data_IF_533280808732
#
_entry.id   IF_533280808732
#
_cell.length_a   1.000
_cell.length_b   1.000
_cell.length_c   1.000
_cell.angle_alpha   90.00
_cell.angle_beta   90.00
_cell.angle_gamma   90.00
#
_symmetry.space_group_name_H-M   'P 1'
#
loop_
_entity.id
_entity.type
_entity.pdbx_description
1 polymer ?
#
# COMPACT_ATOMS: atom_id res chain seq x y z
N UNK A 1 6.30 22.30 -15.53
CA UNK A 1 5.46 21.43 -14.98
C UNK A 1 5.44 21.43 -13.99
N UNK A 2 4.26 22.11 -13.32
CA UNK A 2 4.06 22.01 -11.66
C UNK A 2 4.08 20.89 -11.02
N UNK A 3 5.09 20.99 -9.80
CA UNK A 3 5.11 19.63 -9.17
C UNK A 3 3.76 19.15 -8.45
N UNK A 4 3.26 18.57 -8.96
CA UNK A 4 1.90 18.22 -8.24
C UNK A 4 2.36 17.67 -6.53
N UNK A 5 1.74 18.26 -5.65
CA UNK A 5 1.66 18.11 -4.38
C UNK A 5 2.00 15.90 -4.67
N UNK A 6 2.65 15.54 -3.93
CA UNK A 6 2.82 13.90 -3.66
C UNK A 6 2.23 13.45 -2.25
N UNK A 7 1.04 12.65 -1.79
CA UNK A 7 1.25 12.17 -0.44
C UNK A 7 2.17 10.63 -0.29
N UNK A 8 2.62 11.10 1.05
CA UNK A 8 3.46 9.84 1.51
C UNK A 8 2.52 9.04 2.20
N UNK A 9 2.51 7.68 1.98
CA UNK A 9 1.37 6.89 2.79
C UNK A 9 2.78 5.20 3.05
N UNK A 10 2.87 5.21 4.51
CA UNK A 10 3.39 4.07 4.75
C UNK A 10 2.37 3.43 5.50
N UNK A 11 2.65 1.89 4.49
CA UNK A 11 1.62 0.76 5.63
C UNK A 11 2.19 -0.16 5.91
N UNK A 12 2.29 -0.90 7.52
CA UNK A 12 3.28 -1.61 8.36
C UNK A 12 2.03 -2.75 8.60
N UNK A 13 2.69 -4.13 8.60
CA UNK A 13 2.07 -5.59 8.51
C UNK A 13 3.28 -6.19 8.75
N UNK A 14 2.80 -7.63 9.29
CA UNK A 14 3.47 -8.55 9.62
C UNK A 14 3.64 -9.65 8.28
N UNK A 15 4.92 -9.80 7.78
CA UNK A 15 4.84 -11.24 6.97
C UNK A 15 6.30 -11.63 7.16
N UNK A 16 5.82 -13.19 6.96
CA UNK A 16 6.80 -14.34 7.30
C UNK A 16 7.94 -13.73 6.43
N UNK A 17 9.36 -14.79 6.88
CA UNK A 17 10.57 -14.72 5.67
C UNK A 17 10.52 -15.64 4.73
N UNK A 18 10.80 -14.85 3.63
CA UNK A 18 11.14 -15.42 2.21
C UNK A 18 9.73 -15.40 1.27
N UNK A 19 8.82 -14.71 1.52
CA UNK A 19 7.50 -14.29 0.99
C UNK A 19 7.65 -13.37 0.35
N UNK A 20 9.09 -12.64 0.75
CA UNK A 20 8.77 -11.21 -0.72
C UNK A 20 9.07 -11.28 -2.15
N UNK A 21 9.02 -12.29 -2.80
CA UNK A 21 9.22 -12.38 -4.09
C UNK A 21 7.33 -12.51 -4.80
N UNK A 22 6.92 -13.47 -3.80
CA UNK A 22 5.85 -13.96 -3.98
C UNK A 22 4.73 -12.56 -3.92
N UNK A 23 5.35 -11.89 -2.90
CA UNK A 23 4.10 -10.77 -2.75
C UNK A 23 4.87 -9.49 -4.10
N UNK A 24 5.81 -9.46 -4.34
CA UNK A 24 6.13 -8.93 -5.24
C UNK A 24 5.98 -8.88 -6.67
N UNK A 25 5.23 -10.15 -7.08
CA UNK A 25 4.95 -11.03 -8.34
C UNK A 25 3.30 -10.34 -8.55
N UNK A 26 2.85 -10.71 -6.87
CA UNK A 26 1.22 -9.66 -6.60
C UNK A 26 1.29 -8.49 -7.64
N UNK A 27 2.32 -8.11 -7.37
CA UNK A 27 1.87 -6.14 -6.91
C UNK A 27 2.36 -5.83 -8.37
N UNK A 28 3.60 -6.50 -9.02
CA UNK A 28 4.09 -6.60 -10.75
C UNK A 28 2.48 -6.48 -11.46
N UNK A 29 1.64 -7.85 -10.92
CA UNK A 29 0.75 -8.13 -12.39
C UNK A 29 -0.37 -7.19 -11.83
N UNK A 30 -0.45 -6.13 -10.32
CA UNK A 30 -1.12 -5.34 -10.51
C UNK A 30 -1.53 -4.34 -10.74
N UNK A 31 0.49 -3.97 -10.60
CA UNK A 31 0.55 -2.88 -11.05
C UNK A 31 0.54 -2.97 -12.99
N UNK A 32 0.77 -3.60 -13.41
CA UNK A 32 0.70 -4.23 -15.03
C UNK A 32 -0.83 -3.57 -15.62
N UNK A 33 -1.52 -3.29 -14.56
CA UNK A 33 -3.17 -2.91 -14.69
C UNK A 33 -3.41 -1.48 -14.56
N UNK A 34 -4.83 -1.04 -15.32
CA UNK A 34 -4.86 0.56 -15.04
C UNK A 34 -5.56 0.64 -13.64
N UNK A 35 -5.07 -0.16 -12.68
CA UNK A 35 -5.49 -0.10 -10.95
C UNK A 35 -4.89 0.86 -10.56
N UNK A 36 -3.05 1.26 -10.86
CA UNK A 36 -2.13 2.00 -10.00
C UNK A 36 -2.65 4.05 -10.53
N UNK A 37 -3.11 3.72 -11.45
CA UNK A 37 -3.25 5.19 -11.95
C UNK A 37 -4.92 5.51 -12.04
N UNK A 38 -5.95 4.31 -12.03
CA UNK A 38 -7.14 5.01 -11.07
C UNK A 38 -6.79 5.45 -9.34
N UNK A 39 -5.91 4.72 -8.44
CA UNK A 39 -5.09 5.34 -7.45
C UNK A 39 -4.67 6.29 -7.09
N UNK A 40 -4.18 7.13 -8.31
CA UNK A 40 -3.42 7.97 -8.61
C UNK A 40 -1.85 7.95 -7.56
N UNK A 41 -1.71 5.73 -7.82
CA UNK A 41 -0.19 5.81 -7.23
C UNK A 41 1.17 6.52 -8.22
N UNK A 42 2.23 7.33 -8.12
CA UNK A 42 3.15 7.67 -8.67
C UNK A 42 4.53 6.80 -8.46
N UNK A 43 4.52 6.28 -7.59
CA UNK A 43 5.61 5.34 -7.16
C UNK A 43 5.25 4.70 -5.73
N UNK A 44 5.92 2.98 -5.86
CA UNK A 44 6.02 2.32 -4.85
C UNK A 44 6.99 1.39 -4.63
N UNK A 45 7.04 1.00 -3.35
CA UNK A 45 8.21 0.52 -2.95
C UNK A 45 8.04 -0.46 -1.87
N UNK A 46 8.31 -1.46 -1.63
CA UNK A 46 7.87 -2.95 -0.74
C UNK A 46 9.31 -3.40 0.06
N UNK A 47 9.41 -3.22 0.94
CA UNK A 47 10.07 -3.21 1.89
C UNK A 47 9.54 -4.49 2.94
N UNK A 48 11.19 -5.65 3.39
CA UNK A 48 10.98 -6.54 4.88
C UNK A 48 11.98 -6.53 5.26
N UNK A 49 11.89 -6.29 7.04
CA UNK A 49 12.97 -6.42 7.45
C UNK A 49 12.01 -7.38 9.14
N UNK A 50 13.47 -8.33 8.98
CA UNK A 50 12.82 -9.50 10.46
C UNK A 50 11.31 -9.80 10.36
N UNK A 51 10.47 -9.95 9.66
CA UNK A 51 8.96 -10.36 9.54
C UNK A 51 8.05 -8.99 9.50
N UNK A 52 8.87 -7.86 9.58
CA UNK A 52 7.95 -6.47 8.98
C UNK A 52 7.82 -6.91 7.60
N UNK A 53 6.58 -6.44 6.88
CA UNK A 53 6.37 -5.73 5.60
C UNK A 53 6.10 -4.14 5.97
N UNK A 54 6.99 -3.24 5.06
CA UNK A 54 6.79 -2.01 4.81
C UNK A 54 6.39 -1.68 3.50
N UNK A 55 5.35 -0.91 3.59
CA UNK A 55 4.66 -0.42 1.95
C UNK A 55 4.79 0.92 1.34
N UNK A 56 5.64 1.41 0.85
CA UNK A 56 5.58 2.95 0.66
C UNK A 56 4.94 3.16 -0.81
N UNK A 57 3.91 4.21 -0.61
CA UNK A 57 2.90 4.63 -1.58
C UNK A 57 3.55 6.22 -1.52
N UNK A 58 3.62 6.67 -3.33
CA UNK A 58 4.10 7.70 -3.30
C UNK A 58 2.70 8.45 -4.09
N UNK A 59 1.80 8.85 -3.96
CA UNK A 59 0.35 8.83 -4.76
C UNK A 59 0.21 10.67 -4.81
N UNK A 60 -0.74 10.92 -6.03
CA UNK A 60 -1.47 12.62 -5.78
C UNK A 60 -2.49 12.49 -4.60
N UNK A 61 -2.82 13.51 -3.65
CA UNK A 61 -3.22 13.75 -2.58
C UNK A 61 -4.78 12.97 -2.66
N UNK A 62 -5.06 12.46 -1.07
CA UNK A 62 -6.35 11.76 -1.21
C UNK A 62 -6.10 10.08 -1.02
N UNK A 63 -5.45 9.79 -1.08
CA UNK A 63 -4.81 8.13 -1.70
C UNK A 63 -5.89 7.26 -0.65
N UNK A 64 -6.40 8.10 0.68
CA UNK A 64 -6.93 7.12 1.52
C UNK A 64 -8.45 7.56 1.54
N UNK A 65 -8.68 8.19 0.72
CA UNK A 65 -10.29 8.07 0.15
C UNK A 65 -10.74 7.18 -1.12
N UNK A 66 -9.41 7.18 -2.09
CA UNK A 66 -9.42 6.24 -2.73
C UNK A 66 -9.32 4.63 -2.69
N UNK A 67 -8.60 4.36 -1.49
CA UNK A 67 -8.99 3.59 -0.74
C UNK A 67 -9.92 2.83 -0.67
N UNK A 68 -11.01 3.47 0.14
CA UNK A 68 -11.92 3.46 0.92
C UNK A 68 -13.10 3.34 -0.21
N UNK A 69 -13.17 3.95 -1.39
CA UNK A 69 -13.78 3.88 -2.27
C UNK A 69 -14.15 2.22 -3.46
N UNK A 70 -12.32 1.98 -3.53
CA UNK A 70 -12.00 0.82 -4.44
C UNK A 70 -12.33 -0.20 -3.55
N UNK A 71 -12.27 -0.14 -2.55
CA UNK A 71 -12.78 -1.68 -1.80
C UNK A 71 -14.05 -2.06 -2.02
N UNK A 72 -15.14 -0.65 -2.02
CA UNK A 72 -16.38 -1.08 -2.41
C UNK A 72 -16.15 -1.32 -3.54
N UNK A 73 -15.88 -0.47 -5.03
CA UNK A 73 -16.37 -0.74 -6.17
C UNK A 73 -15.26 -1.42 -7.31
N UNK A 74 -14.06 -1.07 -6.67
CA UNK A 74 -13.01 -2.12 -7.44
C UNK A 74 -13.07 -3.62 -7.12
N UNK A 75 -12.79 -4.62 -8.69
CA UNK A 75 -13.17 -6.38 -8.31
C UNK A 75 -11.53 -6.50 -8.79
N UNK A 76 -10.46 -5.63 -9.39
CA UNK A 76 -8.85 -5.30 -9.28
C UNK A 76 -8.32 -4.87 -7.85
N UNK A 77 -8.86 -4.21 -7.38
CA UNK A 77 -8.22 -4.13 -5.74
C UNK A 77 -8.90 -5.03 -5.03
N UNK A 78 -9.85 -5.36 -4.94
CA UNK A 78 -10.31 -6.44 -4.20
C UNK A 78 -9.58 -7.81 -4.46
N UNK A 79 -9.44 -8.29 -5.69
CA UNK A 79 -8.51 -9.30 -5.82
C UNK A 79 -7.14 -9.17 -5.30
N UNK A 80 -6.38 -8.23 -5.28
CA UNK A 80 -4.47 -7.78 -4.68
C UNK A 80 -4.98 -7.72 -3.37
N UNK A 81 -5.93 -7.16 -2.92
CA UNK A 81 -6.43 -7.19 -1.03
C UNK A 81 -6.58 -8.45 -0.77
N UNK A 82 -7.14 -9.78 -1.51
CA UNK A 82 -7.30 -10.49 -1.09
C UNK A 82 -5.92 -11.78 -0.98
N UNK A 83 -5.31 -11.47 -2.17
CA UNK A 83 -4.15 -11.94 -2.27
C UNK A 83 -2.98 -12.24 -1.30
N UNK A 84 -2.96 -10.66 -1.00
CA UNK A 84 -1.40 -9.75 -0.38
C UNK A 84 -2.24 -10.16 0.96
N UNK A 85 -3.57 -10.39 1.69
CA UNK A 85 -3.80 -10.77 2.97
C UNK A 85 -3.70 -12.19 3.02
N UNK A 86 -3.77 -12.91 2.17
CA UNK A 86 -2.67 -14.52 2.31
C UNK A 86 -1.66 -14.80 3.17
N UNK A 87 -0.61 -13.51 2.50
CA UNK A 87 1.10 -13.46 3.03
C UNK A 87 1.08 -12.70 3.85
N UNK A 88 0.58 -11.37 4.04
CA UNK A 88 0.38 -10.58 4.67
C UNK A 88 -0.30 -10.52 6.02
N UNK A 89 0.19 -10.05 7.33
CA UNK A 89 -0.79 -10.74 8.52
C UNK A 89 -0.79 -9.26 9.18
N UNK A 90 -2.09 -8.59 9.51
CA UNK A 90 -2.34 -6.87 9.85
C UNK A 90 -1.80 -7.23 11.57
N UNK A 91 -0.89 -5.97 11.80
CA UNK A 91 -0.06 -6.18 12.93
C UNK A 91 -0.96 -6.24 14.18
N UNK A 92 -2.09 -5.54 14.55
CA UNK A 92 -3.37 -6.10 15.36
C UNK A 92 -4.53 -6.78 14.39
N UNK A 93 -4.64 -7.70 14.53
CA UNK A 93 -5.74 -8.50 13.66
C UNK A 93 -7.15 -8.21 14.29
N UNK A 94 -7.04 -7.66 16.30
CA UNK A 94 -8.33 -7.49 16.93
C UNK A 94 -9.50 -6.64 16.29
N UNK A 95 -8.01 -5.29 15.76
CA UNK A 95 -8.70 -4.01 15.59
C UNK A 95 -9.14 -3.90 14.35
N UNK A 96 -8.60 -5.02 13.42
CA UNK A 96 -8.52 -4.75 11.78
C UNK A 96 -10.15 -4.65 11.10
N UNK A 97 -9.86 -3.54 10.34
CA UNK A 97 -11.11 -3.57 9.35
C UNK A 97 -10.67 -3.35 8.01
N UNK A 98 -9.19 -3.09 7.85
CA UNK A 98 -9.15 -3.21 6.44
C UNK A 98 -7.07 -2.24 6.22
N UNK A 99 -6.90 -2.02 5.00
CA UNK A 99 -5.25 -1.83 4.74
C UNK A 99 -5.03 0.01 5.86
N UNK A 100 -6.31 0.27 5.32
CA UNK A 100 -5.82 1.65 6.65
C UNK A 100 -5.57 1.58 7.96
N UNK A 101 -5.92 0.75 8.46
CA UNK A 101 -5.23 0.42 9.53
C UNK A 101 -4.24 -0.08 10.11
N UNK A 102 -3.65 -0.44 8.94
CA UNK A 102 -2.14 -0.58 8.94
C UNK A 102 -0.85 1.08 8.74
N UNK A 103 -1.62 1.94 7.84
CA UNK A 103 -1.06 3.23 7.84
C UNK A 103 -0.19 3.79 8.97
N UNK A 104 1.08 3.80 8.96
CA UNK A 104 1.81 4.48 10.05
C UNK A 104 1.48 6.04 9.94
N UNK A 105 1.62 6.74 10.89
CA UNK A 105 1.28 8.34 11.09
C UNK A 105 3.18 8.76 11.06
N UNK A 106 2.88 9.81 9.84
CA UNK A 106 3.38 10.56 9.75
C UNK A 106 4.16 11.52 10.87
N UNK A 107 4.60 11.77 11.79
CA UNK A 107 4.75 12.72 12.52
C UNK A 107 6.00 13.71 12.53
N UNK A 108 6.73 13.65 11.74
CA UNK A 108 7.83 14.72 11.11
C UNK A 108 7.76 14.33 9.89
N UNK A 109 8.57 15.95 9.20
CA UNK A 109 8.84 15.98 7.80
C UNK A 109 9.84 16.43 7.11
N UNK A 110 10.83 16.53 6.68
CA UNK A 110 11.65 17.39 6.40
C UNK A 110 12.11 17.07 5.01
N UNK A 111 12.00 18.37 4.14
CA UNK A 111 12.80 18.31 2.90
C UNK A 111 13.97 19.68 2.53
N UNK A 112 14.80 19.36 2.16
CA UNK A 112 16.13 20.45 1.51
C UNK A 112 15.16 21.09 0.13
N UNK A 113 15.37 22.39 0.48
CA UNK A 113 15.26 23.15 -0.81
C UNK A 113 15.69 22.43 -2.80
#
# INVERSE_FOLDING_TARGET
MSDRPVERTLMVARMPVGRAEQVARLFAESDATGLPQRMGVRHRALYSFHGVYAHLIEAEPGLADRIRRARAEDPGFGRISAAVDALVKPWDPQTWRGPLDSQATSFYRWSPE
#
